data_IF_637353190332
#
_entry.id   IF_637353190332
#
_cell.length_a   1.000
_cell.length_b   1.000
_cell.length_c   1.000
_cell.angle_alpha   90.00
_cell.angle_beta   90.00
_cell.angle_gamma   90.00
#
_symmetry.space_group_name_H-M   'P 1'
#
loop_
_entity.id
_entity.type
_entity.pdbx_description
1 polymer ?
#
# COMPACT_ATOMS: atom_id res chain seq x y z
N UNK A 1 61.30 -32.95 22.89
CA UNK A 1 61.26 -33.43 21.68
C UNK A 1 60.04 -35.04 21.52
N UNK A 2 59.46 -34.69 21.12
CA UNK A 2 58.40 -34.37 19.95
C UNK A 2 56.60 -34.55 20.23
N UNK A 3 55.81 -34.05 19.66
CA UNK A 3 55.01 -33.08 19.20
C UNK A 3 53.52 -32.88 19.28
N UNK A 4 53.47 -31.73 19.57
CA UNK A 4 51.75 -31.15 19.75
C UNK A 4 51.29 -31.43 18.34
N UNK A 5 49.87 -31.85 18.76
CA UNK A 5 49.13 -31.73 17.43
C UNK A 5 47.72 -31.68 17.60
N UNK A 6 46.92 -30.65 18.59
CA UNK A 6 45.79 -30.10 18.75
C UNK A 6 44.97 -29.83 17.02
N UNK A 7 43.96 -30.68 16.87
CA UNK A 7 43.18 -30.87 16.00
C UNK A 7 42.08 -30.90 16.71
N UNK A 8 41.51 -29.60 17.02
CA UNK A 8 40.20 -28.99 16.99
C UNK A 8 40.27 -28.18 16.31
N UNK A 9 38.72 -28.47 15.59
CA UNK A 9 37.41 -27.50 15.51
C UNK A 9 38.03 -26.68 14.06
N UNK A 10 37.44 -26.72 13.22
CA UNK A 10 36.73 -25.95 12.09
C UNK A 10 35.76 -25.99 11.13
N UNK A 11 34.53 -26.82 11.63
CA UNK A 11 33.32 -26.94 10.47
C UNK A 11 33.07 -25.33 10.22
N UNK A 12 33.84 -24.58 9.24
CA UNK A 12 33.35 -23.21 8.58
C UNK A 12 31.60 -23.44 8.15
N UNK A 13 30.51 -23.16 8.87
CA UNK A 13 29.17 -23.75 8.19
C UNK A 13 29.26 -22.16 7.11
N UNK A 14 29.38 -22.69 5.39
CA UNK A 14 29.24 -21.94 4.68
C UNK A 14 27.32 -21.03 5.29
N UNK A 15 28.01 -19.98 5.25
CA UNK A 15 26.80 -19.31 5.47
C UNK A 15 26.43 -18.71 3.50
N UNK A 16 25.38 -19.67 3.46
CA UNK A 16 25.13 -19.39 1.91
C UNK A 16 24.33 -18.04 2.05
N UNK A 17 24.34 -16.82 1.70
CA UNK A 17 23.32 -16.11 1.38
C UNK A 17 22.89 -16.34 0.18
N UNK A 18 21.82 -17.00 0.62
CA UNK A 18 20.57 -17.30 -0.64
C UNK A 18 20.20 -15.79 -1.22
N UNK A 19 21.01 -15.18 -2.46
CA UNK A 19 20.13 -14.03 -3.12
C UNK A 19 19.37 -14.62 -4.10
N UNK A 20 18.20 -14.25 -2.70
CA UNK A 20 16.41 -14.30 -3.62
C UNK A 20 16.84 -13.48 -4.39
N UNK A 21 16.59 -13.74 -5.75
CA UNK A 21 16.11 -12.73 -6.88
C UNK A 21 15.02 -11.55 -6.79
N UNK A 22 15.66 -10.42 -6.47
CA UNK A 22 14.58 -9.28 -6.58
C UNK A 22 14.28 -8.39 -7.63
N UNK A 23 13.49 -7.47 -7.66
CA UNK A 23 13.27 -6.60 -9.08
C UNK A 23 14.74 -6.07 -8.73
N UNK A 24 14.63 -4.98 -10.19
CA UNK A 24 15.89 -3.94 -10.14
C UNK A 24 16.00 -2.80 -9.13
N UNK A 25 16.96 -2.37 -8.04
CA UNK A 25 17.25 -1.63 -7.45
C UNK A 25 17.53 -0.35 -7.84
N UNK A 26 17.60 -0.39 -8.92
CA UNK A 26 17.69 1.26 -9.69
C UNK A 26 17.09 2.57 -9.48
N UNK A 27 15.85 2.40 -9.45
CA UNK A 27 14.71 2.89 -9.02
C UNK A 27 14.32 3.24 -7.38
N UNK A 28 15.00 2.99 -6.81
CA UNK A 28 14.09 2.13 -5.55
C UNK A 28 14.44 4.27 -5.07
N UNK A 29 15.53 5.03 -4.97
CA UNK A 29 15.47 6.40 -4.51
C UNK A 29 14.97 7.24 -5.65
N UNK A 30 13.54 6.96 -6.34
CA UNK A 30 13.01 8.07 -6.71
C UNK A 30 12.23 8.75 -5.47
N UNK A 31 12.06 9.86 -5.78
CA UNK A 31 11.43 11.12 -5.20
C UNK A 31 9.82 10.44 -5.00
N UNK A 32 9.12 9.76 -4.11
CA UNK A 32 8.18 9.57 -4.11
C UNK A 32 6.83 10.80 -3.70
N UNK A 33 7.90 11.67 -2.87
CA UNK A 33 6.99 12.89 -2.16
C UNK A 33 6.82 14.34 -3.75
N UNK A 34 7.34 13.82 -4.65
CA UNK A 34 7.44 14.98 -5.31
C UNK A 34 6.53 14.11 -6.48
N UNK A 35 6.63 12.77 -7.30
CA UNK A 35 5.51 12.65 -7.77
C UNK A 35 4.08 12.35 -6.99
N UNK A 36 4.10 12.19 -5.92
CA UNK A 36 2.51 11.93 -5.24
C UNK A 36 1.92 13.59 -4.86
N UNK A 37 2.93 14.57 -4.80
CA UNK A 37 2.43 16.04 -4.69
C UNK A 37 1.80 16.50 -6.08
N UNK A 38 2.55 15.71 -7.22
CA UNK A 38 2.34 16.64 -8.70
C UNK A 38 1.30 15.90 -9.05
N UNK A 39 0.23 16.91 -9.25
CA UNK A 39 -0.70 15.76 -9.77
C UNK A 39 -0.99 15.79 -11.74
N UNK A 40 0.54 16.78 -12.40
CA UNK A 40 0.91 16.56 -13.02
C UNK A 40 1.62 15.33 -13.41
N UNK A 41 2.72 15.05 -12.20
CA UNK A 41 3.69 13.65 -12.13
C UNK A 41 2.73 12.18 -12.29
N UNK A 42 2.25 12.79 -11.12
CA UNK A 42 1.24 11.55 -11.12
C UNK A 42 -0.07 11.29 -11.87
N UNK A 43 -0.56 11.79 -12.85
CA UNK A 43 -1.44 11.38 -13.57
C UNK A 43 -0.80 10.76 -15.05
N UNK A 44 0.77 10.91 -14.96
CA UNK A 44 1.82 10.89 -16.28
C UNK A 44 2.13 9.09 -15.90
N UNK A 45 2.31 8.52 -14.45
CA UNK A 45 2.55 7.00 -13.82
C UNK A 45 1.28 6.74 -14.28
N UNK A 46 -0.31 7.18 -13.82
CA UNK A 46 -1.23 6.48 -13.68
C UNK A 46 -1.84 6.00 -14.76
N UNK A 47 -1.39 7.29 -16.44
CA UNK A 47 -1.70 7.06 -17.30
C UNK A 47 -0.92 6.32 -18.41
N UNK A 48 0.34 5.95 -18.08
CA UNK A 48 1.18 5.12 -18.37
C UNK A 48 1.18 3.71 -17.85
N UNK A 49 0.44 3.28 -16.64
CA UNK A 49 0.43 1.91 -16.23
C UNK A 49 -1.18 1.44 -16.52
N UNK A 50 -2.11 2.39 -17.36
CA UNK A 50 -3.57 2.28 -17.58
C UNK A 50 -3.42 1.92 -19.11
N UNK A 51 -1.85 2.14 -20.34
CA UNK A 51 -1.63 1.72 -21.64
C UNK A 51 -2.27 3.46 -22.41
N UNK A 52 -2.33 4.60 -21.41
CA UNK A 52 -2.99 5.83 -21.85
C UNK A 52 -2.63 6.90 -22.04
N UNK A 53 -0.67 6.60 -22.28
CA UNK A 53 0.34 7.64 -22.33
C UNK A 53 2.17 6.90 -22.43
N UNK A 54 2.70 8.16 -22.19
CA UNK A 54 3.98 7.78 -22.49
C UNK A 54 4.69 6.94 -21.07
N UNK A 55 5.36 6.27 -21.17
CA UNK A 55 6.36 6.11 -20.00
C UNK A 55 6.96 6.21 -19.65
N UNK A 56 7.92 6.85 -18.36
CA UNK A 56 9.35 7.21 -17.90
C UNK A 56 9.85 5.72 -17.67
N UNK A 57 10.95 5.51 -17.54
CA UNK A 57 12.06 4.83 -17.17
C UNK A 57 11.73 4.16 -16.33
N UNK A 58 11.55 4.61 -15.56
CA UNK A 58 10.92 3.55 -13.79
C UNK A 58 9.88 3.14 -14.27
N UNK A 59 8.93 4.23 -14.76
CA UNK A 59 6.95 4.20 -14.72
C UNK A 59 7.05 2.42 -15.96
N UNK A 60 7.85 2.22 -16.75
CA UNK A 60 8.02 1.37 -17.54
C UNK A 60 8.29 -0.23 -17.35
N UNK A 61 9.61 0.51 -15.86
CA UNK A 61 10.30 -0.92 -15.25
C UNK A 61 8.63 -1.26 -14.35
N UNK A 62 8.31 -0.56 -13.35
CA UNK A 62 6.98 -0.61 -12.66
C UNK A 62 6.08 -1.56 -13.30
N UNK A 63 5.45 -0.66 -14.79
CA UNK A 63 4.74 -1.61 -15.46
C UNK A 63 4.85 -3.03 -15.79
N UNK A 64 5.86 -3.23 -16.15
CA UNK A 64 6.96 -4.63 -16.33
C UNK A 64 6.91 -5.39 -15.19
N UNK A 65 6.63 -5.06 -14.10
CA UNK A 65 7.02 -5.85 -13.25
C UNK A 65 5.35 -6.57 -11.82
N UNK A 66 4.58 -5.67 -12.24
CA UNK A 66 3.79 -5.19 -11.11
C UNK A 66 2.53 -5.92 -11.40
N UNK A 67 2.56 -6.76 -12.84
CA UNK A 67 1.70 -8.42 -13.17
C UNK A 67 1.93 -9.53 -12.03
N UNK A 68 3.73 -10.08 -12.06
CA UNK A 68 4.76 -10.85 -11.03
C UNK A 68 4.29 -10.24 -9.82
N UNK A 69 4.23 -8.78 -9.56
CA UNK A 69 4.17 -8.24 -8.03
C UNK A 69 2.87 -8.67 -7.25
N UNK A 70 1.87 -8.43 -8.11
CA UNK A 70 0.65 -8.53 -7.65
C UNK A 70 0.43 -10.27 -7.85
N UNK A 71 0.57 -11.32 -8.57
CA UNK A 71 0.55 -12.82 -8.50
C UNK A 71 0.85 -13.44 -7.22
N UNK A 72 2.33 -12.59 -6.93
CA UNK A 72 3.10 -13.33 -6.03
C UNK A 72 3.31 -12.07 -4.74
N UNK A 73 2.55 -11.66 -4.58
CA UNK A 73 2.24 -11.03 -3.30
C UNK A 73 4.17 -9.94 -3.04
N UNK A 74 4.00 -9.31 -4.31
CA UNK A 74 5.27 -8.61 -4.08
C UNK A 74 7.01 -9.40 -3.44
N UNK A 75 6.74 -11.08 -4.06
CA UNK A 75 8.01 -11.98 -2.60
C UNK A 75 9.18 -11.48 -3.54
N UNK A 76 9.22 -10.53 -4.53
CA UNK A 76 10.74 -9.89 -5.25
C UNK A 76 11.07 -8.57 -5.10
N UNK A 77 9.95 -7.92 -4.42
CA UNK A 77 9.92 -6.81 -3.81
C UNK A 77 10.95 -6.48 -2.74
N UNK A 78 11.53 -5.59 -3.00
CA UNK A 78 12.47 -5.40 -1.83
C UNK A 78 11.64 -4.29 -0.75
N UNK A 79 12.37 -3.99 0.03
CA UNK A 79 12.04 -3.60 1.55
C UNK A 79 11.03 -2.20 1.39
N UNK A 80 12.18 -1.03 0.66
CA UNK A 80 12.32 0.32 0.04
C UNK A 80 10.56 0.20 -0.74
N UNK A 81 10.65 -0.94 -2.03
CA UNK A 81 9.36 -1.17 -2.61
C UNK A 81 8.28 -1.47 -2.50
N UNK A 82 8.11 -2.27 -1.59
CA UNK A 82 7.40 -2.39 -0.54
C UNK A 82 6.99 -1.24 0.18
N UNK A 83 7.33 -0.48 1.09
CA UNK A 83 7.18 0.70 1.54
C UNK A 83 6.66 2.03 0.68
N UNK A 84 7.10 1.77 -0.50
CA UNK A 84 7.01 2.65 -1.68
C UNK A 84 5.46 2.52 -2.32
N UNK A 85 5.35 0.98 -2.47
CA UNK A 85 4.19 0.59 -2.93
C UNK A 85 3.16 0.73 -1.72
N UNK A 86 3.08 0.36 -0.70
CA UNK A 86 1.95 0.93 0.40
C UNK A 86 1.57 2.23 0.32
N UNK A 87 2.72 3.52 0.36
CA UNK A 87 2.77 4.49 0.44
C UNK A 87 1.67 5.03 -0.80
N UNK A 88 2.25 4.43 -1.86
CA UNK A 88 1.57 5.13 -3.39
C UNK A 88 0.18 4.41 -3.39
N UNK A 89 0.26 3.17 -3.27
CA UNK A 89 -1.67 2.37 -3.39
C UNK A 89 -2.50 3.45 -2.34
N UNK A 90 -1.66 3.77 -1.01
CA UNK A 90 -2.65 4.31 0.16
C UNK A 90 -3.54 5.95 -0.19
N UNK A 91 -2.48 6.80 -0.90
CA UNK A 91 -2.31 7.82 -1.99
C UNK A 91 -3.69 7.76 -2.45
N UNK A 92 -3.49 6.78 -3.55
CA UNK A 92 -4.04 6.59 -4.75
C UNK A 92 -6.01 6.25 -4.33
N UNK A 93 -5.81 5.14 -3.11
CA UNK A 93 -7.06 4.86 -2.84
C UNK A 93 -8.02 6.18 -2.23
N UNK A 94 -7.33 6.70 -1.33
CA UNK A 94 -7.41 7.98 -0.43
C UNK A 94 -7.67 8.89 -1.78
N UNK A 95 -7.02 9.50 -2.34
CA UNK A 95 -7.09 11.26 -3.21
C UNK A 95 -7.39 10.96 -4.45
N UNK A 96 -7.03 9.90 -4.81
CA UNK A 96 -7.62 9.28 -6.69
C UNK A 96 -8.20 8.35 -6.70
N UNK A 97 -9.78 8.00 -5.83
CA UNK A 97 -10.37 6.97 -6.08
C UNK A 97 -10.98 6.75 -7.57
N UNK A 98 -11.19 7.35 -8.83
CA UNK A 98 -11.29 7.04 -10.05
C UNK A 98 -10.12 6.27 -10.96
N UNK A 99 -8.85 6.67 -10.11
CA UNK A 99 -7.89 5.88 -10.75
C UNK A 99 -7.37 5.00 -10.40
N UNK A 100 -7.76 4.61 -9.13
CA UNK A 100 -7.74 3.33 -7.96
C UNK A 100 -8.43 2.27 -8.94
N UNK A 101 -10.19 2.52 -9.45
CA UNK A 101 -10.94 1.91 -10.02
C UNK A 101 -10.23 1.32 -11.30
N UNK A 102 -9.52 2.19 -12.00
CA UNK A 102 -9.53 1.42 -13.43
C UNK A 102 -7.96 0.91 -13.25
N UNK A 103 -7.18 1.06 -12.45
CA UNK A 103 -5.99 0.27 -12.10
C UNK A 103 -6.57 -0.86 -11.57
N UNK A 104 -7.16 -1.16 -10.42
CA UNK A 104 -7.65 -2.18 -9.78
C UNK A 104 -8.44 -3.23 -11.09
N UNK A 105 -8.74 -2.76 -11.81
CA UNK A 105 -9.76 -3.22 -12.98
C UNK A 105 -8.33 -3.24 -14.08
N UNK A 106 -7.49 -2.98 -14.29
CA UNK A 106 -6.60 -3.48 -15.21
C UNK A 106 -6.04 -4.47 -14.76
N UNK A 107 -5.45 -4.61 -13.43
CA UNK A 107 -3.89 -5.40 -13.15
C UNK A 107 -5.38 -6.40 -12.29
N UNK A 108 -6.38 -6.74 -12.52
CA UNK A 108 -7.28 -7.94 -12.43
C UNK A 108 -7.32 -8.33 -10.73
N UNK A 109 -6.99 -6.88 -10.03
CA UNK A 109 -7.04 -7.24 -8.64
C UNK A 109 -8.49 -7.46 -7.91
N UNK A 110 -8.35 -8.77 -6.84
CA UNK A 110 -9.50 -9.28 -6.36
C UNK A 110 -9.98 -7.81 -5.25
N UNK A 111 -9.68 -7.37 -4.81
CA UNK A 111 -9.48 -5.81 -4.31
C UNK A 111 -9.29 -6.24 -2.85
N UNK A 112 -8.75 -7.49 -2.64
CA UNK A 112 -7.89 -7.72 -1.33
C UNK A 112 -7.07 -6.83 -0.59
N UNK A 113 -6.19 -5.98 -1.81
CA UNK A 113 -5.54 -5.27 -1.00
C UNK A 113 -5.60 -4.39 -0.90
N UNK A 114 -6.95 -3.22 -1.29
CA UNK A 114 -7.98 -2.26 -0.37
C UNK A 114 -8.12 -2.68 0.66
N UNK A 115 -8.96 -3.99 0.87
CA UNK A 115 -9.63 -4.14 2.12
C UNK A 115 -8.46 -3.95 3.25
N UNK A 116 -7.59 -4.82 3.11
CA UNK A 116 -6.62 -5.37 3.67
C UNK A 116 -6.07 -3.72 4.33
N UNK A 117 -5.46 -2.83 3.41
CA UNK A 117 -5.61 -1.28 3.77
C UNK A 117 -6.39 -0.59 4.30
N UNK A 118 -7.49 -0.38 3.97
CA UNK A 118 -8.54 0.06 5.00
C UNK A 118 -9.07 -0.75 6.56
N UNK A 119 -8.99 -1.60 6.46
CA UNK A 119 -8.60 -2.23 7.66
C UNK A 119 -7.61 -1.97 8.69
N UNK A 120 -6.02 -2.08 8.34
CA UNK A 120 -5.82 -1.43 8.95
C UNK A 120 -5.43 0.21 9.08
N UNK A 121 -5.92 0.97 8.66
CA UNK A 121 -6.00 2.64 9.09
C UNK A 121 -7.31 2.76 9.89
N UNK A 122 -8.14 2.01 9.55
CA UNK A 122 -9.15 1.79 10.40
C UNK A 122 -9.14 1.53 12.13
N UNK A 123 -8.27 0.68 11.58
CA UNK A 123 -7.74 -0.12 13.09
C UNK A 123 -6.42 0.76 13.96
N UNK A 124 -5.64 1.72 13.30
CA UNK A 124 -4.62 2.70 13.44
C UNK A 124 -5.48 4.04 14.13
N UNK A 125 -6.60 4.23 13.51
CA UNK A 125 -7.74 5.49 14.36
C UNK A 125 -8.38 5.16 15.94
N UNK A 126 -9.00 3.74 15.24
CA UNK A 126 -9.30 3.55 16.36
C UNK A 126 -8.02 3.50 17.77
N UNK A 127 -7.18 3.49 17.64
CA UNK A 127 -6.10 3.28 18.86
C UNK A 127 -5.67 4.04 19.13
N UNK A 128 -6.03 5.79 18.63
CA UNK A 128 -5.36 7.25 19.03
C UNK A 128 -6.48 7.91 19.58
N UNK A 129 -8.11 7.22 19.94
CA UNK A 129 -8.56 7.97 20.28
C UNK A 129 -9.20 7.38 21.94
N UNK A 130 -7.98 8.17 22.70
CA UNK A 130 -8.47 8.36 24.31
C UNK A 130 -7.60 10.26 24.41
N UNK A 131 -8.28 10.89 23.59
CA UNK A 131 -8.63 11.87 23.85
C UNK A 131 -9.69 12.89 23.55
N UNK A 132 -10.79 13.39 24.35
CA UNK A 132 -11.79 13.86 24.15
C UNK A 132 -12.86 14.20 22.60
N UNK A 133 -13.68 13.37 23.03
CA UNK A 133 -15.21 14.28 23.04
C UNK A 133 -16.42 13.53 23.61
N UNK A 134 -16.34 14.21 24.91
CA UNK A 134 -17.33 14.01 25.82
C UNK A 134 -18.04 15.72 25.82
N UNK A 135 -19.58 15.44 25.70
CA UNK A 135 -20.90 16.72 26.11
C UNK A 135 -21.11 17.38 24.49
N UNK A 136 -22.03 16.72 24.24
CA UNK A 136 -23.48 17.25 24.14
C UNK A 136 -24.39 17.40 23.04
N UNK A 137 -25.35 16.49 23.36
CA UNK A 137 -26.74 16.35 24.38
C UNK A 137 -27.54 16.05 23.74
N UNK A 138 -28.13 14.52 24.86
CA UNK A 138 -29.50 14.21 24.44
C UNK A 138 -30.94 14.93 24.04
N UNK A 139 -31.44 14.03 23.52
CA UNK A 139 -33.50 14.88 23.34
C UNK A 139 -33.60 13.80 21.99
N UNK A 140 -34.84 12.95 21.85
CA UNK A 140 -35.66 12.55 22.75
C UNK A 140 -36.15 11.02 22.15
N UNK A 141 -36.98 10.05 23.06
CA UNK A 141 -37.38 8.63 22.38
C UNK A 141 -38.65 9.41 22.01
N UNK A 142 -39.27 8.81 21.07
CA UNK A 142 -40.76 8.29 20.77
C UNK A 142 -41.99 9.56 21.41
N UNK A 143 -42.75 9.71 20.27
CA UNK A 143 -43.84 8.92 20.40
C UNK A 143 -45.47 9.78 19.98
N UNK A 144 -45.92 8.91 19.70
CA UNK A 144 -47.34 9.20 18.30
C UNK A 144 -48.20 9.37 19.19
N UNK A 145 -49.49 10.48 18.37
CA UNK A 145 -50.49 10.95 18.87
C UNK A 145 -51.52 11.68 17.96
N UNK A 146 -51.81 11.98 16.45
CA UNK A 146 -53.30 11.91 16.68
C UNK A 146 -54.21 13.22 17.18
N UNK A 147 -54.56 14.16 16.25
CA UNK A 147 -55.72 14.81 16.96
C UNK A 147 -56.06 15.87 15.82
N UNK A 148 -57.16 16.10 15.60
CA UNK A 148 -57.80 17.09 14.27
C UNK A 148 -57.80 18.49 13.63
N UNK A 149 -58.44 19.07 13.27
CA UNK A 149 -58.28 20.40 12.67
C UNK A 149 -58.61 20.16 11.08
N UNK A 150 -59.69 20.32 10.60
CA UNK A 150 -60.77 21.30 10.42
C UNK A 150 -60.09 22.50 9.96
N UNK A 151 -60.08 22.69 8.85
CA UNK A 151 -61.01 23.96 8.21
C UNK A 151 -61.51 24.07 6.85
N UNK A 152 -62.42 24.31 6.40
CA UNK A 152 -63.14 24.85 5.01
C UNK A 152 -63.90 23.62 3.75
#
# INVERSE_FOLDING_TARGET
MKAAAFIALFLIGKAVCEDKPTYTTKYDNIDLDEILSSERLLTGYVNCLLDQGPCTPDGKELKHTLPDAIDNDCRKCTQKQKEGSDRVMGYIIEYRPNDWAKLEKKYLSDGSYKKKYLDKKNASENNGDSKSTESKNKDDEEKKSKGDGEEK
#
